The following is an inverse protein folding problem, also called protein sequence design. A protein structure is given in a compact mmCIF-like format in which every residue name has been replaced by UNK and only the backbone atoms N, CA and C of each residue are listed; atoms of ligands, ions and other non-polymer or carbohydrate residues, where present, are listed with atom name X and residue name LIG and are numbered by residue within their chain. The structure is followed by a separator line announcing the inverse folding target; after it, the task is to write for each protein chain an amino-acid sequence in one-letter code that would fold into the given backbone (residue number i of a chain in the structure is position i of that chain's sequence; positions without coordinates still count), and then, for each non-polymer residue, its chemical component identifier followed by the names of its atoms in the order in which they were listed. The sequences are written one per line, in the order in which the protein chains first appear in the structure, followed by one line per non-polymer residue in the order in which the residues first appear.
data_IF_124567378115
#
_entry.id   IF_124567378115
#
_cell.length_a   1.000
_cell.length_b   1.000
_cell.length_c   1.000
_cell.angle_alpha   90.00
_cell.angle_beta   90.00
_cell.angle_gamma   90.00
#
_symmetry.space_group_name_H-M   'P 1'
#
loop_
_entity.id
_entity.type
_entity.pdbx_description
1 polymer ?
#
# COMPACT_ATOMS: atom_id res chain seq x y z
N UNK A 1 6.28 -5.56 -1.73
CA UNK A 1 7.45 -4.89 -2.77
C UNK A 1 8.22 -5.72 -2.97
N UNK A 2 8.25 -6.48 -4.46
CA UNK A 2 8.96 -7.62 -4.31
C UNK A 2 10.78 -7.49 -4.27
N UNK A 3 11.32 -8.89 -3.44
CA UNK A 3 12.17 -8.49 -3.41
C UNK A 3 13.55 -8.52 -4.45
N UNK A 4 14.33 -7.54 -3.85
CA UNK A 4 16.16 -7.32 -4.26
C UNK A 4 16.34 -7.23 -5.92
N UNK A 5 15.42 -7.68 -7.19
CA UNK A 5 16.10 -7.66 -8.33
C UNK A 5 15.05 -6.69 -9.59
N UNK A 6 14.38 -5.97 -9.36
CA UNK A 6 13.92 -4.95 -10.23
C UNK A 6 13.26 -4.14 -8.86
N UNK A 7 14.26 -2.82 -9.29
CA UNK A 7 13.70 -1.61 -8.70
C UNK A 7 12.76 -1.00 -9.37
N UNK A 8 11.53 -0.40 -8.31
CA UNK A 8 10.12 -0.10 -8.81
C UNK A 8 11.07 1.29 -9.52
N UNK A 9 10.29 1.76 -10.75
CA UNK A 9 10.20 3.16 -11.27
C UNK A 9 9.54 4.41 -10.18
N UNK A 10 9.10 4.26 -9.16
CA UNK A 10 8.66 5.05 -8.20
C UNK A 10 10.01 5.74 -7.60
N UNK A 11 10.41 6.59 -7.37
CA UNK A 11 11.49 7.78 -6.98
C UNK A 11 11.36 7.16 -5.45
N UNK A 12 10.69 7.65 -4.54
CA UNK A 12 10.37 7.51 -2.99
C UNK A 12 10.31 6.15 -2.72
N UNK A 13 10.08 4.81 -3.62
CA UNK A 13 10.22 3.52 -3.27
C UNK A 13 11.77 3.10 -3.39
N UNK A 14 11.76 3.56 -4.67
CA UNK A 14 13.83 3.40 -4.75
C UNK A 14 14.58 4.17 -3.18
N UNK A 15 14.39 5.10 -2.76
CA UNK A 15 14.95 5.78 -1.41
C UNK A 15 14.72 4.52 -0.64
N UNK A 16 13.46 4.17 -0.48
CA UNK A 16 13.18 3.35 0.75
C UNK A 16 14.02 1.85 0.44
N UNK A 17 14.04 1.38 -0.73
CA UNK A 17 14.66 -0.10 -1.21
C UNK A 17 16.62 0.39 -0.65
N UNK A 18 16.92 1.39 -0.96
CA UNK A 18 18.32 1.62 -0.42
C UNK A 18 18.85 1.59 0.92
N UNK A 19 17.79 2.35 1.81
CA UNK A 19 17.54 2.22 3.09
C UNK A 19 17.69 0.95 3.45
N UNK A 20 16.62 0.40 2.96
CA UNK A 20 16.27 -1.55 3.47
C UNK A 20 17.64 -2.03 3.14
N UNK A 21 18.68 -2.06 2.29
CA UNK A 21 19.94 -2.61 1.50
C UNK A 21 20.98 -1.68 2.74
N UNK A 22 20.95 -0.67 3.05
CA UNK A 22 22.04 -0.18 3.96
C UNK A 22 21.47 -0.70 5.09
N UNK A 23 20.40 -0.51 5.54
CA UNK A 23 20.10 -1.29 6.87
C UNK A 23 21.06 -2.83 7.13
N UNK A 24 20.30 -3.65 6.26
CA UNK A 24 20.46 -5.17 6.24
C UNK A 24 22.44 -4.94 6.47
N UNK A 25 23.01 -4.61 4.88
CA UNK A 25 24.54 -4.33 4.87
C UNK A 25 25.16 -4.29 6.34
N UNK A 26 24.70 -3.35 6.86
CA UNK A 26 24.74 -2.61 8.13
C UNK A 26 25.26 -3.10 9.16
N UNK A 27 24.30 -3.90 9.51
CA UNK A 27 23.71 -5.13 10.39
C UNK A 27 24.45 -6.22 10.47
N UNK A 28 25.22 -6.68 9.54
CA UNK A 28 26.13 -7.93 8.94
C UNK A 28 27.03 -7.61 10.32
N UNK A 29 27.18 -9.05 10.95
CA UNK A 29 28.18 -9.16 11.80
C UNK A 29 27.91 -8.11 13.34
N UNK A 30 26.93 -8.14 13.15
CA UNK A 30 26.49 -6.84 14.54
C UNK A 30 25.17 -7.41 15.47
N UNK A 31 25.29 -7.02 16.63
CA UNK A 31 23.87 -7.79 17.11
C UNK A 31 22.75 -6.58 16.81
N UNK A 32 22.20 -6.05 16.11
CA UNK A 32 21.31 -5.04 15.77
C UNK A 32 20.33 -6.05 14.72
N UNK A 33 19.60 -6.17 15.40
CA UNK A 33 18.02 -6.70 15.11
C UNK A 33 17.07 -6.16 13.85
N UNK A 34 16.74 -6.30 13.07
CA UNK A 34 15.73 -5.28 12.33
C UNK A 34 14.58 -6.51 11.96
N UNK A 35 13.33 -5.92 11.17
CA UNK A 35 12.25 -5.94 10.76
C UNK A 35 11.67 -4.87 9.94
N UNK A 36 11.74 -4.86 8.71
CA UNK A 36 11.05 -4.24 7.55
C UNK A 36 9.44 -4.32 6.87
N UNK A 37 8.73 -3.45 7.31
CA UNK A 37 7.33 -3.58 7.05
C UNK A 37 6.98 -2.71 5.83
N UNK A 38 6.32 -3.41 4.93
CA UNK A 38 6.21 -3.08 3.37
C UNK A 38 4.88 -2.47 3.21
N UNK A 39 4.34 -1.18 3.49
CA UNK A 39 2.70 -1.50 3.49
C UNK A 39 2.80 -0.95 2.45
N UNK A 40 1.45 -1.83 1.62
CA UNK A 40 0.58 -1.32 0.55
C UNK A 40 0.04 -0.12 0.40
N UNK A 41 -0.86 0.73 -0.45
CA UNK A 41 -1.62 1.64 -0.77
C UNK A 41 -2.32 1.73 0.61
N UNK A 42 -2.58 2.94 1.18
CA UNK A 42 -3.47 3.70 2.61
C UNK A 42 -4.69 3.76 2.55
N UNK A 43 -6.12 2.94 3.25
CA UNK A 43 -7.19 3.03 3.46
C UNK A 43 -7.63 4.13 3.66
N UNK A 44 -6.26 5.11 4.38
CA UNK A 44 -6.67 6.56 5.15
C UNK A 44 -6.09 7.70 3.98
N UNK A 45 -5.79 7.25 2.81
CA UNK A 45 -5.67 7.90 1.42
C UNK A 45 -7.63 7.97 0.76
N UNK A 46 -8.27 7.70 1.77
CA UNK A 46 -9.62 7.94 1.18
C UNK A 46 -10.19 9.14 2.24
N UNK A 47 -9.76 10.26 1.71
CA UNK A 47 -10.40 11.45 2.80
C UNK A 47 -11.38 12.22 1.95
N UNK A 48 -12.26 12.65 2.42
CA UNK A 48 -13.35 13.61 1.94
C UNK A 48 -13.42 15.06 1.60
N UNK A 49 -11.88 14.91 1.28
CA UNK A 49 -11.16 15.91 0.41
C UNK A 49 -10.82 16.14 -1.11
N UNK A 50 -10.41 17.26 -1.85
CA UNK A 50 -10.00 16.84 -2.87
C UNK A 50 -8.96 16.26 -2.84
N UNK A 51 -7.99 15.94 -2.32
CA UNK A 51 -6.57 15.05 -2.29
C UNK A 51 -7.51 13.78 -2.43
N UNK A 52 -8.22 13.19 -1.43
CA UNK A 52 -8.80 11.41 -1.68
C UNK A 52 -9.83 11.66 -3.36
N UNK A 53 -10.79 12.82 -3.52
CA UNK A 53 -11.11 12.73 -4.99
C UNK A 53 -10.35 12.61 -5.92
N UNK A 54 -9.07 13.25 -5.84
CA UNK A 54 -8.27 12.79 -7.00
C UNK A 54 -7.84 11.17 -6.78
N UNK A 55 -6.98 10.73 -5.73
CA UNK A 55 -6.69 9.62 -5.78
C UNK A 55 -7.78 8.25 -6.35
N UNK A 56 -9.26 8.77 -5.83
CA UNK A 56 -10.09 7.46 -6.48
C UNK A 56 -10.65 7.83 -7.48
N UNK A 57 -10.18 8.74 -8.12
CA UNK A 57 -10.44 9.26 -10.24
C UNK A 57 -8.89 8.95 -10.15
N UNK A 58 -7.73 8.70 -9.71
CA UNK A 58 -7.10 8.30 -10.48
C UNK A 58 -6.57 6.96 -10.40
N UNK A 59 -7.40 6.16 -9.21
CA UNK A 59 -7.35 4.65 -9.34
C UNK A 59 -8.69 4.27 -10.74
N UNK A 60 -9.52 5.02 -10.93
CA UNK A 60 -10.22 4.80 -11.79
C UNK A 60 -10.16 4.82 -13.21
N UNK A 61 -9.23 5.83 -13.67
CA UNK A 61 -8.61 5.90 -15.07
C UNK A 61 -7.25 5.22 -14.98
N UNK A 62 -6.38 4.94 -14.38
CA UNK A 62 -5.07 4.44 -14.50
C UNK A 62 -5.40 2.48 -14.57
N UNK A 63 -6.25 2.39 -13.17
CA UNK A 63 -6.06 0.82 -12.78
C UNK A 63 -6.77 -0.08 -13.71
N UNK A 64 -8.21 0.56 -14.59
CA UNK A 64 -9.24 0.36 -15.45
C UNK A 64 -9.63 -1.40 -14.83
N UNK A 65 -9.78 -1.36 -14.00
CA UNK A 65 -10.67 -3.00 -13.56
C UNK A 65 -9.03 -3.35 -12.96
N UNK A 66 -7.90 -3.28 -12.92
CA UNK A 66 -7.18 -4.07 -12.08
C UNK A 66 -7.30 -3.96 -10.40
N UNK A 67 -7.02 -4.84 -9.74
CA UNK A 67 -7.12 -4.59 -8.02
C UNK A 67 -5.93 -4.08 -8.01
N UNK A 68 -6.32 -3.24 -6.82
CA UNK A 68 -5.06 -2.80 -5.81
C UNK A 68 -5.41 -3.02 -4.21
N UNK A 69 -4.09 -3.35 -3.66
CA UNK A 69 -4.02 -3.76 -3.09
C UNK A 69 -4.12 -2.89 -1.74
N UNK A 70 -4.78 -2.55 -0.28
CA UNK A 70 -5.18 -1.83 0.33
C UNK A 70 -4.74 -2.21 2.03
N UNK A 71 -4.46 -1.41 2.91
CA UNK A 71 -3.57 -1.71 4.06
C UNK A 71 -4.67 -0.78 5.10
N UNK A 72 -4.70 -0.82 6.57
CA UNK A 72 -5.09 0.28 7.53
C UNK A 72 -3.84 0.67 8.04
N UNK A 73 -3.67 1.83 8.40
CA UNK A 73 -2.85 2.45 9.06
C UNK A 73 -2.70 1.97 10.43
N UNK A 74 -4.14 1.26 11.33
CA UNK A 74 -3.69 0.43 12.66
C UNK A 74 -3.45 -0.95 12.12
N UNK A 75 -3.62 -1.88 11.52
CA UNK A 75 -3.00 -2.68 11.19
C UNK A 75 -1.05 -2.69 10.72
N UNK A 76 -0.97 -1.89 10.28
CA UNK A 76 0.63 -1.38 10.19
C UNK A 76 1.30 -1.04 11.58
N UNK A 77 0.45 -0.54 12.32
CA UNK A 77 0.68 -0.44 13.63
C UNK A 77 0.97 -1.89 14.89
N UNK A 78 -0.48 -2.69 14.35
CA UNK A 78 -0.16 -3.60 15.23
C UNK A 78 1.38 -4.64 14.83
N UNK A 79 1.11 -4.84 13.42
CA UNK A 79 2.49 -5.91 13.39
C UNK A 79 3.56 -4.70 13.18
N UNK A 80 3.85 -3.72 13.57
CA UNK A 80 4.65 -3.09 14.58
C UNK A 80 5.06 -3.47 15.81
N UNK A 81 4.28 -3.33 16.42
CA UNK A 81 4.03 -3.87 17.94
C UNK A 81 4.38 -5.35 17.62
N UNK A 82 3.96 -6.62 17.02
CA UNK A 82 3.88 -7.71 17.16
C UNK A 82 5.60 -7.83 16.90
N UNK A 83 6.38 -7.36 15.78
CA UNK A 83 7.47 -7.13 15.82
C UNK A 83 8.48 -6.85 17.08
N UNK A 84 7.79 -6.23 17.65
CA UNK A 84 8.84 -5.37 18.68
C UNK A 84 8.32 -6.35 20.32
N UNK A 85 7.14 -7.16 20.10
CA UNK A 85 6.78 -7.80 21.47
C UNK A 85 7.02 -9.70 21.15
N UNK A 86 7.49 -10.33 19.59
CA UNK A 86 7.91 -11.31 19.50
C UNK A 86 9.22 -11.09 18.45
N UNK A 87 10.34 -11.03 19.14
CA UNK A 87 11.51 -10.78 17.84
C UNK A 87 12.40 -11.75 17.45
N UNK A 88 11.78 -12.95 18.15
CA UNK A 88 12.52 -14.15 17.66
C UNK A 88 11.58 -14.46 16.42
N UNK A 89 10.62 -14.36 16.08
CA UNK A 89 9.75 -14.54 14.97
C UNK A 89 9.59 -14.14 14.21
N UNK A 90 10.30 -12.22 13.99
CA UNK A 90 10.06 -11.80 12.94
C UNK A 90 11.44 -11.09 12.80
N UNK A 91 12.35 -11.16 13.96
CA UNK A 91 13.98 -10.56 12.99
C UNK A 91 14.43 -11.21 11.80
N UNK A 92 14.90 -9.97 11.08
CA UNK A 92 15.47 -10.32 9.57
C UNK A 92 14.26 -10.90 9.29
N UNK A 93 13.29 -10.04 8.97
CA UNK A 93 11.85 -10.27 7.65
C UNK A 93 11.96 -9.44 7.22
N UNK A 94 11.03 -9.12 5.84
CA UNK A 94 10.67 -8.35 5.45
C UNK A 94 9.19 -8.65 4.95
N UNK A 95 8.30 -8.04 5.43
CA UNK A 95 6.95 -8.55 5.12
C UNK A 95 6.03 -6.96 4.71
N UNK A 96 5.68 -8.06 3.20
CA UNK A 96 4.84 -6.83 2.38
C UNK A 96 3.20 -6.98 3.32
N UNK A 97 2.68 -5.85 3.60
CA UNK A 97 1.62 -5.46 4.61
C UNK A 97 0.71 -5.48 3.83
N UNK A 98 -0.95 -6.43 3.06
CA UNK A 98 -1.93 -5.87 2.69
C UNK A 98 -3.37 -6.19 3.92
N UNK A 99 -4.40 -5.56 3.86
CA UNK A 99 -5.93 -6.16 4.43
C UNK A 99 -6.58 -6.45 3.51
N UNK A 100 -6.68 -5.68 2.16
CA UNK A 100 -7.66 -6.17 1.67
C UNK A 100 -6.82 -5.82 -0.46
N UNK A 101 -7.82 -6.56 -1.20
CA UNK A 101 -7.61 -6.72 -2.43
C UNK A 101 -8.63 -6.47 -3.42
N UNK A 102 -8.76 -5.19 -4.17
CA UNK A 102 -9.97 -5.06 -4.77
C UNK A 102 -10.01 -4.17 -5.96
N UNK A 103 -10.83 -4.59 -6.80
CA UNK A 103 -11.02 -3.81 -8.15
C UNK A 103 -11.16 -2.38 -7.64
N UNK A 104 -11.59 -1.07 -8.79
CA UNK A 104 -12.27 0.17 -8.30
C UNK A 104 -13.70 -0.31 -8.05
N UNK A 105 -14.45 -0.96 -9.05
CA UNK A 105 -16.31 -1.13 -8.55
C UNK A 105 -16.58 -1.99 -7.79
N UNK A 106 -15.47 -2.96 -7.29
CA UNK A 106 -16.00 -3.34 -5.79
C UNK A 106 -15.54 -2.50 -4.68
N UNK A 107 -14.53 -2.00 -4.61
CA UNK A 107 -14.38 -0.60 -4.11
C UNK A 107 -15.38 -0.08 -3.52
N UNK A 108 -16.27 0.59 -5.18
CA UNK A 108 -17.37 1.47 -4.95
C UNK A 108 -18.32 1.06 -4.81
N UNK A 109 -18.37 -0.37 -5.18
CA UNK A 109 -19.68 -0.86 -4.51
C UNK A 109 -19.72 -1.04 -2.72
N UNK A 110 -19.00 -1.34 -2.44
CA UNK A 110 -18.67 -1.27 -0.60
C UNK A 110 -18.57 -0.24 -0.22
N UNK A 111 -18.30 1.21 -0.56
CA UNK A 111 -18.23 2.51 0.02
C UNK A 111 -20.15 2.97 -0.16
N UNK A 112 -20.19 2.67 -1.06
CA UNK A 112 -21.89 3.02 -1.44
C UNK A 112 -22.55 1.88 -0.43
N UNK A 113 -22.37 0.90 -0.22
CA UNK A 113 -22.97 0.46 1.32
C UNK A 113 -22.56 0.91 2.36
N UNK A 114 -21.73 1.22 2.67
CA UNK A 114 -21.23 1.36 3.97
C UNK A 114 -21.84 2.80 4.39
N UNK A 115 -21.57 3.63 3.46
CA UNK A 115 -21.63 5.38 3.47
C UNK A 115 -22.81 5.56 2.99
N UNK A 116 -23.64 5.08 1.95
CA UNK A 116 -24.76 5.57 1.36
C UNK A 116 -24.58 6.28 0.45
N UNK A 117 -23.33 6.66 -0.13
CA UNK A 117 -22.81 7.95 -0.99
C UNK A 117 -22.31 7.27 -1.90
N UNK A 118 -22.33 7.74 -3.18
CA UNK A 118 -21.10 7.72 -4.18
C UNK A 118 -19.73 8.18 -3.62
N UNK A 119 -19.03 7.32 -4.43
CA UNK A 119 -17.74 7.75 -4.11
C UNK A 119 -17.44 8.69 -4.72
N UNK A 120 -16.41 10.11 -4.20
CA UNK A 120 -16.16 11.13 -4.68
C UNK A 120 -15.46 11.08 -5.62
N UNK A 121 -15.45 11.81 -6.94
CA UNK A 121 -14.94 12.02 -8.22
C UNK A 121 -14.34 13.09 -8.20
N UNK A 122 -13.20 13.61 -9.07
CA UNK A 122 -12.93 14.95 -9.68
C UNK A 122 -12.85 14.36 -11.16
N UNK A 123 -12.86 15.42 -11.84
CA UNK A 123 -12.94 15.49 -13.50
C UNK A 123 -11.67 14.77 -13.86
N UNK A 124 -11.53 13.87 -14.65
CA UNK A 124 -10.67 13.43 -14.90
C UNK A 124 -9.50 13.69 -15.67
N UNK A 125 -9.75 14.73 -16.41
CA UNK A 125 -8.53 15.70 -16.75
C UNK A 125 -7.47 16.57 -15.83
N UNK A 126 -8.16 16.86 -14.91
CA UNK A 126 -7.83 17.34 -13.95
C UNK A 126 -6.49 16.44 -13.08
N UNK A 127 -7.63 15.38 -13.19
CA UNK A 127 -6.71 14.37 -12.17
C UNK A 127 -5.57 13.54 -13.37
N UNK A 128 -5.24 13.96 -14.24
CA UNK A 128 -4.28 13.77 -15.78
C UNK A 128 -3.39 14.32 -15.69
N UNK A 129 -3.99 15.95 -15.32
CA UNK A 129 -3.05 17.07 -15.26
C UNK A 129 -2.25 17.10 -14.17
N UNK A 130 -3.04 16.54 -12.58
CA UNK A 130 -2.37 16.49 -11.64
C UNK A 130 -1.07 15.51 -11.62
N UNK A 131 -1.17 14.17 -12.08
CA UNK A 131 -0.61 13.02 -12.58
C UNK A 131 0.43 13.28 -13.57
N UNK A 132 0.42 14.08 -14.29
CA UNK A 132 1.60 15.24 -15.56
C UNK A 132 2.27 15.61 -14.58
N UNK A 133 1.66 16.61 -14.15
CA UNK A 133 2.65 17.72 -12.81
C UNK A 133 3.56 17.27 -12.00
N UNK A 134 2.62 16.18 -10.83
CA UNK A 134 3.27 15.42 -9.55
C UNK A 134 3.68 13.97 -10.49
N UNK A 135 4.66 14.28 -11.62
CA UNK A 135 5.33 12.72 -11.41
C UNK A 135 5.37 11.64 -10.78
N UNK A 136 5.44 11.75 -9.68
CA UNK A 136 5.35 10.72 -8.57
C UNK A 136 4.11 10.21 -8.49
N UNK A 137 3.27 10.52 -8.46
CA UNK A 137 1.83 10.33 -8.26
C UNK A 137 1.35 9.45 -9.78
N UNK A 138 1.88 10.01 -10.69
CA UNK A 138 1.45 9.34 -12.28
C UNK A 138 2.69 8.10 -12.50
N UNK A 139 4.06 8.29 -11.75
CA UNK A 139 4.36 6.82 -12.16
C UNK A 139 3.98 5.46 -11.23
N UNK A 140 3.59 6.50 -9.38
CA UNK A 140 2.73 5.10 -8.77
C UNK A 140 1.92 4.45 -9.24
N UNK A 141 0.53 5.02 -9.70
CA UNK A 141 -0.34 4.59 -10.16
C UNK A 141 0.08 3.58 -11.43
N UNK A 142 0.91 4.34 -12.16
CA UNK A 142 1.31 3.22 -13.60
C UNK A 142 2.21 2.09 -13.11
N UNK A 143 2.70 2.16 -12.15
CA UNK A 143 3.43 0.84 -11.16
C UNK A 143 2.32 0.16 -10.49
N UNK A 144 1.34 0.75 -10.32
CA UNK A 144 -0.04 -0.46 -9.60
C UNK A 144 -0.82 -1.21 -10.87
N UNK A 145 -0.50 -0.33 -12.26
CA UNK A 145 -1.36 -1.28 -13.39
C UNK A 145 -0.16 -2.05 -13.83
N UNK A 146 0.85 -1.74 -14.11
CA UNK A 146 1.50 -2.89 -14.09
C UNK A 146 2.40 -4.24 -13.74
N UNK A 147 2.43 -3.62 -12.52
CA UNK A 147 3.11 -4.78 -11.62
C UNK A 147 2.75 -5.19 -10.26
N UNK A 148 1.83 -4.09 -10.05
CA UNK A 148 1.30 -3.75 -8.92
C UNK A 148 2.33 -4.90 -7.13
N UNK A 149 1.27 -4.80 -6.27
CA UNK A 149 1.55 -5.27 -5.07
C UNK A 149 1.46 -7.06 -4.62
N UNK A 150 2.09 -8.10 -4.23
CA UNK A 150 2.36 -8.65 -3.87
C UNK A 150 1.97 -9.72 -2.74
N UNK A 151 1.34 -8.71 -2.21
CA UNK A 151 1.83 -9.01 -0.40
C UNK A 151 0.33 -10.38 -0.29
N UNK A 152 0.26 -11.21 0.78
CA UNK A 152 -0.08 -12.19 0.74
C UNK A 152 -2.00 -12.08 1.71
N UNK A 153 -2.63 -11.01 1.51
CA UNK A 153 -3.53 -11.15 2.38
C UNK A 153 -3.81 -12.08 2.99
N UNK A 154 -4.00 -13.89 2.91
CA UNK A 154 -4.39 -14.70 3.26
C UNK A 154 -3.42 -15.25 4.24
N UNK A 155 -2.22 -14.95 4.25
CA UNK A 155 -0.99 -15.39 5.38
C UNK A 155 -1.07 -14.48 6.44
N UNK A 156 -1.40 -13.08 5.93
CA UNK A 156 -1.53 -11.99 6.98
C UNK A 156 -3.03 -11.97 7.96
N UNK A 157 -3.93 -12.12 7.33
CA UNK A 157 -5.47 -12.51 8.26
C UNK A 157 -5.45 -13.95 9.12
N UNK A 158 -4.60 -14.40 8.67
CA UNK A 158 -4.23 -16.12 9.75
C UNK A 158 -3.28 -15.51 10.87
N UNK A 159 -1.88 -14.43 10.67
CA UNK A 159 -1.38 -13.87 11.69
C UNK A 159 -2.28 -13.19 12.64
N UNK A 160 -3.10 -12.32 11.53
CA UNK A 160 -4.23 -11.31 12.88
C UNK A 160 -5.48 -11.12 11.90
N UNK A 161 -6.40 -12.22 13.22
CA UNK A 161 -7.67 -12.25 12.40
C UNK A 161 -8.18 -11.19 12.41
N UNK A 162 -7.98 -10.32 12.79
CA UNK A 162 -8.87 -8.84 13.39
C UNK A 162 -8.31 -8.03 12.03
N UNK A 163 -7.68 -8.15 10.83
CA UNK A 163 -6.76 -7.54 9.97
C UNK A 163 -7.82 -6.86 9.18
N UNK A 164 -8.06 -5.56 8.87
CA UNK A 164 -8.60 -4.71 8.34
C UNK A 164 -9.31 -4.78 7.13
N UNK A 165 -10.25 -4.96 6.43
CA UNK A 165 -10.72 -4.86 5.03
C UNK A 165 -10.93 -3.53 4.58
N UNK A 166 -11.79 -3.23 3.47
CA UNK A 166 -12.07 -1.91 3.39
C UNK A 166 -13.46 -1.64 3.59
N UNK A 167 -13.87 -2.69 4.09
CA UNK A 167 -15.65 -2.57 4.59
C UNK A 167 -15.12 -2.09 7.06
N UNK A 168 -14.17 -2.63 7.08
CA UNK A 168 -14.40 -2.89 8.52
C UNK A 168 -13.34 -1.91 9.54
#
# INVERSE_FOLDING_TARGET
MRPSDNPTPVPHFINKHNIEHHLINRSKGTDMQWVILRPVAFLNNFTPDFFGSVFTTSWKIVLRGKPLQLISVTDIGFFGAQAFLHPDEYKYRALSLTGDELSYDEMARIFKRVTGKDVPLTYGFLARLLMWAFKELGVMFRWFHDSGYKADVRALRKLHPGLKNFES
#
